data_IF_940228403805
#
_entry.id   IF_940228403805
#
_cell.length_a   1.000
_cell.length_b   1.000
_cell.length_c   1.000
_cell.angle_alpha   90.00
_cell.angle_beta   90.00
_cell.angle_gamma   90.00
#
_symmetry.space_group_name_H-M   'P 1'
#
loop_
_entity.id
_entity.type
_entity.pdbx_description
1 polymer ?
#
# COMPACT_ATOMS: atom_id res chain seq x y z
N UNK A 1 6.81 9.75 6.89
CA UNK A 1 5.71 10.86 7.65
C UNK A 1 5.26 11.37 6.44
N UNK A 2 3.73 11.09 6.52
CA UNK A 2 2.72 12.13 5.73
C UNK A 2 1.75 13.28 6.45
N UNK A 3 2.07 14.11 5.95
CA UNK A 3 1.45 15.65 6.48
C UNK A 3 0.62 15.98 5.55
N UNK A 4 -0.83 16.28 6.27
CA UNK A 4 -1.44 16.69 5.67
C UNK A 4 -2.04 18.07 6.17
N UNK A 5 -1.38 19.34 5.79
CA UNK A 5 -0.94 20.52 6.93
C UNK A 5 -2.16 21.65 5.74
N UNK A 6 -3.17 21.32 5.57
CA UNK A 6 -4.34 22.36 4.93
C UNK A 6 -4.30 23.75 5.65
N UNK A 7 -3.93 23.84 6.84
CA UNK A 7 -3.77 25.33 7.65
C UNK A 7 -2.68 26.35 7.23
N UNK A 8 -1.58 25.35 6.11
CA UNK A 8 -0.57 26.10 6.51
C UNK A 8 0.34 26.79 7.47
N UNK A 9 0.38 25.43 8.55
CA UNK A 9 1.00 26.27 9.58
C UNK A 9 2.46 26.33 9.80
N UNK A 10 3.46 27.01 9.92
CA UNK A 10 4.01 27.35 9.97
C UNK A 10 5.25 27.22 11.09
N UNK A 11 6.63 27.37 11.91
CA UNK A 11 7.17 27.10 13.14
C UNK A 11 6.61 26.45 13.70
N UNK A 12 6.49 25.14 12.98
CA UNK A 12 6.38 23.50 13.59
C UNK A 12 7.64 22.73 13.72
N UNK A 13 7.91 22.44 14.38
CA UNK A 13 9.09 21.50 14.97
C UNK A 13 8.11 20.03 14.92
N UNK A 14 8.47 19.08 14.15
CA UNK A 14 7.87 17.63 14.53
C UNK A 14 9.05 16.68 14.45
N UNK A 15 8.77 15.43 15.31
CA UNK A 15 9.99 14.45 16.24
C UNK A 15 9.27 13.19 15.48
N UNK A 16 8.20 13.22 15.07
CA UNK A 16 7.46 11.89 14.52
C UNK A 16 8.56 11.27 13.85
N UNK A 17 8.46 9.67 14.09
CA UNK A 17 9.54 8.56 13.14
C UNK A 17 9.08 7.30 13.65
N UNK A 18 9.63 5.98 13.09
CA UNK A 18 9.32 5.10 13.09
C UNK A 18 10.16 3.79 14.27
N UNK A 19 10.44 3.12 14.85
CA UNK A 19 11.56 2.70 16.06
C UNK A 19 11.46 1.47 15.32
N UNK A 20 12.13 0.74 15.03
CA UNK A 20 12.76 -0.92 15.22
C UNK A 20 13.46 -1.53 16.07
N UNK A 21 12.59 -2.89 16.28
CA UNK A 21 13.34 -3.83 16.91
C UNK A 21 14.00 -4.33 16.25
N UNK A 22 15.39 -5.24 16.64
CA UNK A 22 16.04 -5.57 15.59
C UNK A 22 16.23 -6.65 16.96
N UNK A 23 16.32 -8.07 16.15
CA UNK A 23 16.73 -9.28 16.87
C UNK A 23 18.22 -9.65 16.21
N UNK A 24 19.43 -10.39 17.15
CA UNK A 24 20.71 -10.34 16.96
C UNK A 24 20.96 -12.05 16.01
N UNK A 25 19.91 -12.48 15.74
CA UNK A 25 20.61 -13.64 15.18
C UNK A 25 18.91 -13.67 14.03
N UNK A 26 18.83 -14.19 13.03
CA UNK A 26 17.93 -14.37 11.67
C UNK A 26 16.91 -14.77 12.78
N UNK A 27 15.64 -15.19 11.77
CA UNK A 27 14.66 -15.90 11.62
C UNK A 27 14.46 -16.85 11.01
N UNK A 28 13.77 -18.28 11.56
CA UNK A 28 13.65 -19.38 9.79
C UNK A 28 12.92 -18.50 8.72
N UNK A 29 12.37 -17.50 8.30
CA UNK A 29 11.89 -17.15 7.28
C UNK A 29 11.73 -15.62 7.30
N UNK A 30 12.16 -15.45 5.64
CA UNK A 30 12.52 -14.00 5.83
C UNK A 30 11.24 -13.14 5.26
N UNK A 31 10.96 -12.09 5.49
CA UNK A 31 9.79 -11.25 5.53
C UNK A 31 9.40 -9.77 4.28
N UNK A 32 8.96 -10.54 3.63
CA UNK A 32 8.90 -9.49 2.52
C UNK A 32 7.62 -8.79 2.58
N UNK A 33 7.15 -7.60 1.61
CA UNK A 33 6.03 -6.82 1.56
C UNK A 33 5.80 -7.04 0.08
N UNK A 34 4.65 -7.24 -0.18
CA UNK A 34 3.71 -6.98 -2.18
C UNK A 34 2.99 -5.85 -2.08
N UNK A 35 3.22 -4.96 -2.86
CA UNK A 35 2.17 -3.54 -3.13
C UNK A 35 1.36 -4.18 -4.36
N UNK A 36 -0.01 -4.09 -4.35
CA UNK A 36 -0.79 -4.71 -5.07
C UNK A 36 -1.83 -3.96 -5.51
N UNK A 37 -2.22 -3.75 -6.45
CA UNK A 37 -3.01 -2.30 -7.01
C UNK A 37 -3.26 -1.31 -8.15
N UNK A 38 -3.53 -0.66 -8.47
CA UNK A 38 -3.34 0.61 -9.53
C UNK A 38 -2.05 1.14 -9.30
N UNK A 39 -0.85 2.01 -10.59
CA UNK A 39 -1.00 3.36 -10.19
C UNK A 39 -1.44 4.20 -9.92
N UNK A 40 -0.84 5.16 -8.87
CA UNK A 40 -1.51 6.45 -8.22
C UNK A 40 -2.01 7.10 -9.54
N UNK A 41 -1.07 7.30 -10.71
CA UNK A 41 -1.41 8.45 -11.49
C UNK A 41 -2.95 8.44 -12.32
N UNK A 42 -2.98 9.53 -12.41
CA UNK A 42 -4.46 9.76 -13.44
C UNK A 42 -4.20 9.14 -14.85
N UNK A 43 -3.36 9.01 -15.25
CA UNK A 43 -2.69 7.96 -16.71
C UNK A 43 -3.17 6.52 -16.36
N UNK A 44 -3.00 5.93 -15.24
CA UNK A 44 -2.94 4.58 -14.64
C UNK A 44 -4.71 4.44 -14.00
N UNK A 45 -5.44 5.51 -13.28
CA UNK A 45 -6.89 5.35 -12.80
C UNK A 45 -7.17 6.35 -12.86
N UNK A 46 -8.23 6.87 -13.18
CA UNK A 46 -9.02 7.99 -13.13
C UNK A 46 -10.60 7.51 -12.43
N UNK A 47 -11.08 8.30 -11.85
CA UNK A 47 -12.35 8.27 -11.13
C UNK A 47 -13.36 8.96 -12.07
N UNK A 48 -14.26 9.16 -12.54
CA UNK A 48 -15.23 9.95 -13.39
C UNK A 48 -15.55 10.86 -12.07
N UNK A 49 -15.76 11.65 -12.00
CA UNK A 49 -16.87 12.53 -11.23
C UNK A 49 -18.17 12.60 -11.24
N UNK A 50 -18.78 12.76 -10.03
CA UNK A 50 -20.29 12.07 -9.69
C UNK A 50 -20.89 10.93 -9.87
N UNK A 51 -19.75 10.35 -10.08
CA UNK A 51 -19.84 8.53 -10.03
C UNK A 51 -20.29 7.93 -8.78
N UNK A 52 -21.24 7.71 -8.16
CA UNK A 52 -22.11 7.24 -7.34
C UNK A 52 -21.72 5.89 -6.52
N UNK A 53 -21.13 5.01 -7.91
CA UNK A 53 -20.14 4.20 -7.67
C UNK A 53 -19.19 3.83 -8.50
N UNK A 54 -17.95 3.66 -8.33
CA UNK A 54 -16.94 2.86 -9.46
C UNK A 54 -16.02 2.20 -9.10
N UNK A 55 -15.61 0.54 -9.55
CA UNK A 55 -14.97 -0.29 -9.25
C UNK A 55 -13.62 -0.56 -9.88
N UNK A 56 -12.67 -0.67 -8.95
CA UNK A 56 -11.79 -0.59 -9.57
C UNK A 56 -10.88 -1.83 -9.39
N UNK A 57 -10.58 -3.04 -10.04
CA UNK A 57 -10.32 -4.24 -10.58
C UNK A 57 -8.64 -4.16 -11.01
N UNK A 58 -8.03 -4.72 -9.64
CA UNK A 58 -6.67 -4.87 -10.31
C UNK A 58 -6.01 -6.72 -10.11
N UNK A 59 -5.13 -7.14 -11.47
CA UNK A 59 -5.08 -8.14 -11.52
C UNK A 59 -3.40 -8.44 -11.34
N UNK A 60 -2.87 -9.69 -10.55
CA UNK A 60 -1.87 -9.61 -10.79
C UNK A 60 -2.12 -10.96 -11.77
N UNK A 61 -1.08 -10.34 -13.01
CA UNK A 61 -1.23 -11.62 -14.44
C UNK A 61 -0.04 -12.91 -13.89
N UNK A 62 0.09 -13.58 -14.42
CA UNK A 62 0.67 -15.34 -14.53
C UNK A 62 2.34 -14.80 -14.31
N UNK A 63 2.50 -14.12 -16.01
CA UNK A 63 3.89 -13.74 -16.14
C UNK A 63 4.12 -12.56 -14.72
N UNK A 64 3.78 -11.81 -14.26
CA UNK A 64 4.19 -10.88 -12.51
C UNK A 64 4.66 -12.00 -11.35
N UNK A 65 3.72 -13.15 -11.39
CA UNK A 65 4.46 -14.18 -10.28
C UNK A 65 5.82 -15.16 -10.98
N UNK A 66 6.28 -15.12 -12.38
CA UNK A 66 7.24 -15.69 -12.59
C UNK A 66 8.48 -16.23 -11.70
N UNK A 67 8.62 -15.16 -11.21
CA UNK A 67 9.54 -14.99 -10.36
C UNK A 67 9.72 -14.91 -8.63
N UNK A 68 8.46 -16.00 -8.30
CA UNK A 68 8.62 -16.12 -7.10
C UNK A 68 8.91 -17.20 -6.94
N UNK A 69 9.17 -18.03 -5.87
CA UNK A 69 9.86 -19.61 -5.23
C UNK A 69 9.17 -20.38 -5.78
N UNK A 70 9.37 -21.23 -6.45
CA UNK A 70 9.01 -22.78 -6.67
C UNK A 70 8.03 -22.93 -5.61
N UNK A 71 8.23 -23.02 -4.31
CA UNK A 71 7.22 -23.09 -2.96
C UNK A 71 5.94 -22.33 -2.82
N UNK A 72 6.06 -21.03 -3.59
CA UNK A 72 5.03 -20.31 -3.28
C UNK A 72 5.97 -19.06 -2.23
N UNK A 73 4.73 -18.24 -2.06
CA UNK A 73 4.92 -17.55 -0.95
C UNK A 73 3.77 -17.42 -0.07
N UNK A 74 3.69 -17.24 1.33
CA UNK A 74 2.83 -17.18 2.42
C UNK A 74 2.57 -15.65 2.55
N UNK A 75 0.78 -15.38 2.41
CA UNK A 75 0.60 -13.71 3.03
C UNK A 75 -0.21 -14.38 4.43
N UNK A 76 0.58 -13.79 5.13
CA UNK A 76 0.21 -13.82 6.56
C UNK A 76 -0.54 -12.39 7.23
N UNK A 77 -0.80 -11.28 6.50
CA UNK A 77 -1.09 -10.31 6.93
C UNK A 77 -1.50 -9.33 5.23
N UNK A 78 -2.13 -8.36 5.53
CA UNK A 78 -2.66 -7.25 4.26
C UNK A 78 -3.11 -6.06 4.88
N UNK A 79 -2.85 -5.07 4.28
CA UNK A 79 -3.01 -3.49 4.42
C UNK A 79 -3.66 -2.71 3.11
N UNK A 80 -4.92 -2.52 3.24
CA UNK A 80 -5.70 -2.55 2.40
C UNK A 80 -5.43 -0.08 2.60
N UNK A 81 -5.27 0.44 1.32
CA UNK A 81 -4.83 1.55 1.18
C UNK A 81 -5.59 2.77 0.42
N UNK A 82 -6.47 3.46 0.53
CA UNK A 82 -7.01 4.65 -0.32
C UNK A 82 -6.93 5.86 -0.07
N UNK A 83 -7.72 6.79 -0.43
CA UNK A 83 -7.22 8.27 -0.47
C UNK A 83 -9.09 8.24 0.44
N UNK A 84 -9.35 9.63 0.09
CA UNK A 84 -10.53 10.01 0.90
C UNK A 84 -11.69 9.00 0.71
N UNK A 85 -12.07 8.59 -0.69
CA UNK A 85 -13.02 7.79 -1.53
C UNK A 85 -13.41 6.51 -2.01
N UNK A 86 -12.79 5.98 -1.04
CA UNK A 86 -12.11 4.73 -1.36
C UNK A 86 -13.21 4.01 -0.38
N UNK A 87 -13.69 2.68 -0.76
CA UNK A 87 -14.52 1.74 -0.13
C UNK A 87 -14.22 0.21 0.03
N UNK A 88 -13.78 -0.11 1.14
CA UNK A 88 -13.54 -1.91 0.80
C UNK A 88 -14.56 -2.52 1.51
N UNK A 89 -15.14 -3.02 0.70
CA UNK A 89 -16.40 -3.86 1.55
C UNK A 89 -15.37 -5.35 1.27
N UNK A 90 -16.07 -5.85 2.56
CA UNK A 90 -14.91 -7.11 3.11
C UNK A 90 -16.18 -8.03 3.26
#
# INVERSE_FOLDING_TARGET
>A
MHYDNQKLLSNRTDSSGIRFYLGNKLRQYDLGYLTFGTDSSAAALAIPPKAERFIVDAYCTANATQNFPEEGITVISTFPHTHLQGIFEI
#
